data_IF_907215952296
#
_entry.id   IF_907215952296
#
_cell.length_a   1.000
_cell.length_b   1.000
_cell.length_c   1.000
_cell.angle_alpha   90.00
_cell.angle_beta   90.00
_cell.angle_gamma   90.00
#
_symmetry.space_group_name_H-M   'P 1'
#
loop_
_entity.id
_entity.type
_entity.pdbx_description
1 polymer ?
#
# COMPACT_ATOMS: atom_id res chain seq x y z
N UNK A 1 2.58 -10.74 -4.62
CA UNK A 1 2.48 -11.19 -3.08
C UNK A 1 2.87 -10.08 -2.16
N UNK A 2 2.61 -9.68 -0.88
CA UNK A 2 3.31 -8.55 -0.24
C UNK A 2 4.04 -9.05 0.86
N UNK A 3 4.93 -8.69 1.23
CA UNK A 3 6.22 -8.85 2.24
C UNK A 3 6.15 -7.75 2.92
N UNK A 4 6.41 -8.02 4.30
CA UNK A 4 6.61 -6.97 5.62
C UNK A 4 8.21 -7.01 5.45
N UNK A 5 8.77 -5.72 6.03
CA UNK A 5 10.59 -5.88 6.10
C UNK A 5 10.43 -4.81 7.22
N UNK A 6 11.10 -5.70 8.18
CA UNK A 6 11.74 -4.89 9.74
C UNK A 6 10.37 -5.16 10.50
N UNK A 7 9.70 -6.44 10.82
CA UNK A 7 8.92 -7.22 12.05
C UNK A 7 10.46 -7.26 13.29
N UNK A 8 9.73 -7.40 14.25
CA UNK A 8 10.02 -7.14 15.54
C UNK A 8 11.06 -8.16 15.54
N UNK A 9 12.54 -8.65 15.63
CA UNK A 9 13.13 -9.44 15.63
C UNK A 9 13.87 -9.86 14.54
N UNK A 10 13.31 -9.53 13.20
CA UNK A 10 14.07 -9.86 12.26
C UNK A 10 15.48 -9.35 12.14
N UNK A 11 16.46 -10.21 11.50
CA UNK A 11 17.63 -10.08 11.11
C UNK A 11 17.77 -10.05 9.66
N UNK A 12 19.49 -10.02 9.30
CA UNK A 12 19.30 -10.59 7.60
C UNK A 12 19.23 -12.11 7.10
N UNK A 13 19.54 -12.89 7.92
CA UNK A 13 19.30 -14.18 7.96
C UNK A 13 17.76 -14.38 7.52
N UNK A 14 17.12 -13.97 8.41
CA UNK A 14 15.57 -14.11 7.88
C UNK A 14 15.26 -13.12 6.71
N UNK A 15 15.36 -11.89 6.17
CA UNK A 15 15.14 -11.59 4.81
C UNK A 15 15.63 -12.65 3.93
N UNK A 16 17.30 -12.62 3.57
CA UNK A 16 17.66 -14.11 2.98
C UNK A 16 16.91 -14.97 2.55
N UNK A 17 16.61 -15.30 3.90
CA UNK A 17 15.67 -16.72 3.66
C UNK A 17 13.98 -16.56 2.91
N UNK A 18 13.68 -15.70 3.80
CA UNK A 18 11.69 -15.03 2.96
C UNK A 18 12.13 -14.88 1.91
N UNK A 19 12.84 -13.68 0.67
CA UNK A 19 12.74 -13.94 -0.43
C UNK A 19 13.55 -14.74 -1.41
N UNK A 20 13.79 -15.83 -0.41
CA UNK A 20 14.17 -17.06 -1.38
C UNK A 20 12.99 -17.97 -1.75
N UNK A 21 12.22 -18.00 -0.02
CA UNK A 21 11.12 -19.21 -0.56
C UNK A 21 9.89 -18.27 -1.03
N UNK A 22 10.08 -16.74 -1.06
CA UNK A 22 8.83 -16.28 -1.54
C UNK A 22 9.11 -16.36 -3.31
N UNK A 23 10.55 -16.55 -3.96
CA UNK A 23 10.72 -16.35 -5.23
C UNK A 23 10.49 -18.18 -5.90
N UNK A 24 10.46 -19.14 -4.76
CA UNK A 24 10.16 -20.64 -5.37
C UNK A 24 8.73 -20.16 -5.69
N UNK A 25 7.94 -19.91 -5.20
CA UNK A 25 6.65 -19.35 -5.34
C UNK A 25 6.14 -18.85 -6.77
N UNK A 26 7.13 -18.75 -7.16
CA UNK A 26 7.18 -18.05 -8.98
C UNK A 26 6.02 -17.19 -9.12
N UNK A 27 6.20 -16.08 -7.78
CA UNK A 27 4.72 -14.75 -8.00
C UNK A 27 5.23 -13.87 -9.11
N UNK A 28 4.22 -13.82 -9.81
CA UNK A 28 4.39 -12.63 -11.48
C UNK A 28 4.57 -11.30 -10.49
N UNK A 29 4.40 -10.66 -9.24
CA UNK A 29 4.51 -9.54 -8.83
C UNK A 29 5.14 -9.55 -6.82
N UNK A 30 5.66 -9.39 -6.53
CA UNK A 30 5.89 -9.28 -5.15
C UNK A 30 6.57 -7.66 -4.85
N UNK A 31 5.55 -7.57 -3.58
CA UNK A 31 5.46 -6.01 -2.98
C UNK A 31 6.31 -6.10 -1.36
N UNK A 32 7.32 -5.23 -1.27
CA UNK A 32 8.50 -4.93 -0.29
C UNK A 32 8.08 -3.70 0.74
N UNK A 33 6.77 -3.98 1.79
CA UNK A 33 6.61 -2.75 2.72
C UNK A 33 7.16 -2.91 3.57
N UNK A 34 7.83 -1.49 3.87
CA UNK A 34 8.56 -1.02 5.33
C UNK A 34 7.15 -1.23 6.23
N UNK A 35 7.45 -2.03 7.32
CA UNK A 35 7.06 -2.07 8.79
C UNK A 35 6.54 -0.48 9.10
N UNK A 36 5.38 0.08 9.15
CA UNK A 36 5.07 0.83 9.76
C UNK A 36 4.01 0.92 10.86
N UNK A 37 3.96 1.69 12.11
CA UNK A 37 2.88 1.41 13.33
C UNK A 37 2.36 2.30 12.93
N UNK A 38 0.66 1.44 12.97
CA UNK A 38 -0.47 2.29 12.88
C UNK A 38 -0.39 2.32 14.41
N UNK A 39 -1.44 3.93 14.11
CA UNK A 39 -2.11 4.54 15.68
C UNK A 39 -3.07 3.70 16.02
N UNK A 40 -2.78 3.39 17.31
CA UNK A 40 -3.80 2.59 18.25
C UNK A 40 -3.71 0.82 17.99
N UNK A 41 -2.32 0.13 17.09
CA UNK A 41 -1.95 -0.98 17.32
C UNK A 41 -1.35 -1.36 18.56
N UNK A 42 -1.24 -2.60 18.57
CA UNK A 42 -0.18 -3.01 19.94
C UNK A 42 1.36 -2.86 19.80
N UNK A 43 1.43 -3.13 18.63
CA UNK A 43 3.12 -2.56 17.91
C UNK A 43 3.25 -0.78 18.77
N UNK A 44 2.33 -0.35 18.00
CA UNK A 44 2.49 1.10 18.61
C UNK A 44 2.60 1.22 20.05
N UNK A 45 1.68 0.88 20.76
CA UNK A 45 1.86 0.82 22.31
C UNK A 45 3.10 0.75 22.58
N UNK A 46 3.24 -0.35 22.21
CA UNK A 46 4.63 -1.80 23.04
C UNK A 46 6.26 -0.50 22.32
N UNK A 47 6.11 -0.19 21.11
CA UNK A 47 7.14 0.60 20.62
C UNK A 47 7.32 1.86 20.12
N UNK A 48 6.13 2.54 20.27
CA UNK A 48 5.38 3.83 20.12
C UNK A 48 6.16 4.37 18.56
N UNK A 49 5.66 5.34 18.15
CA UNK A 49 5.72 6.17 16.56
C UNK A 49 6.90 6.65 16.26
N UNK A 50 7.91 6.44 17.12
CA UNK A 50 9.09 6.85 16.82
C UNK A 50 10.30 5.79 16.83
N UNK A 51 11.06 5.33 15.56
CA UNK A 51 11.74 4.65 15.52
C UNK A 51 13.61 5.30 15.13
N UNK A 52 14.39 4.22 15.48
CA UNK A 52 15.95 5.05 15.31
C UNK A 52 16.45 4.81 13.55
N UNK A 53 17.27 6.25 13.24
CA UNK A 53 17.08 6.57 11.97
C UNK A 53 18.72 5.13 11.57
N UNK A 54 19.38 4.43 12.53
CA UNK A 54 20.23 3.62 11.76
C UNK A 54 19.78 2.07 12.12
N UNK A 55 18.89 1.98 10.70
CA UNK A 55 18.37 0.27 11.01
C UNK A 55 18.97 -0.63 10.45
N UNK A 56 19.14 -1.41 10.56
CA UNK A 56 19.46 -2.87 10.12
C UNK A 56 18.86 -3.46 8.62
N UNK A 57 17.14 -3.22 8.72
CA UNK A 57 16.27 -2.94 8.26
C UNK A 57 16.39 -2.15 6.37
N UNK A 58 17.58 -1.27 6.43
CA UNK A 58 17.80 -0.68 5.22
C UNK A 58 18.57 -1.60 4.46
N UNK A 59 19.53 -2.39 5.07
CA UNK A 59 20.76 -3.56 4.61
C UNK A 59 19.57 -4.64 4.23
N UNK A 60 18.72 -4.82 5.17
CA UNK A 60 17.80 -5.91 4.82
C UNK A 60 17.32 -6.17 3.60
N UNK A 61 16.03 -4.61 3.47
CA UNK A 61 15.68 -4.07 2.45
C UNK A 61 16.26 -4.42 1.12
N UNK A 62 17.52 -3.59 0.65
CA UNK A 62 18.42 -3.45 -0.18
C UNK A 62 18.76 -4.94 -0.36
N UNK A 63 19.08 -6.35 0.20
CA UNK A 63 19.60 -7.12 -0.40
C UNK A 63 18.56 -7.96 -1.05
N UNK A 64 17.22 -7.78 0.10
CA UNK A 64 15.99 -8.51 -0.51
C UNK A 64 15.46 -7.43 -2.16
N UNK A 65 15.88 -6.12 -1.82
CA UNK A 65 15.50 -5.71 -3.46
C UNK A 65 16.73 -6.02 -4.82
N UNK A 66 17.70 -6.33 -4.36
CA UNK A 66 18.60 -6.86 -5.16
C UNK A 66 18.66 -8.03 -5.83
N UNK A 67 18.08 -9.07 -4.87
CA UNK A 67 17.89 -10.52 -4.87
C UNK A 67 16.99 -10.98 -5.80
N UNK A 68 15.53 -9.79 -5.92
CA UNK A 68 14.37 -9.58 -6.72
C UNK A 68 15.37 -9.24 -7.93
N UNK A 69 15.98 -8.24 -8.26
CA UNK A 69 16.73 -7.40 -9.45
C UNK A 69 17.51 -8.75 -10.54
N UNK A 70 18.06 -9.76 -9.52
CA UNK A 70 19.24 -10.64 -9.87
C UNK A 70 18.30 -11.91 -10.61
N UNK A 71 16.93 -11.06 -10.25
CA UNK A 71 15.54 -13.25 -10.62
C UNK A 71 15.01 -12.03 -11.50
N UNK A 72 15.22 -11.13 -12.22
CA UNK A 72 14.76 -10.25 -13.31
C UNK A 72 13.10 -9.96 -12.88
N UNK A 73 12.95 -9.67 -11.65
CA UNK A 73 11.77 -8.81 -11.84
C UNK A 73 12.55 -7.28 -11.44
N UNK A 74 11.14 -6.26 -11.95
CA UNK A 74 11.26 -4.83 -11.60
C UNK A 74 10.63 -4.30 -11.36
N UNK A 75 11.50 -2.95 -10.74
CA UNK A 75 10.67 -2.08 -9.81
C UNK A 75 9.43 -1.21 -11.05
N UNK A 76 7.93 -1.21 -10.16
CA UNK A 76 7.05 -0.74 -11.01
C UNK A 76 5.72 0.01 -10.59
N UNK A 77 5.95 0.40 -9.35
CA UNK A 77 4.98 1.30 -8.62
C UNK A 77 5.73 1.70 -7.02
N UNK A 78 5.63 2.78 -6.63
CA UNK A 78 6.44 3.16 -5.20
C UNK A 78 5.39 3.89 -4.77
N UNK A 79 5.50 3.79 -3.17
CA UNK A 79 4.34 5.10 -2.39
C UNK A 79 5.02 5.12 -1.05
N UNK A 80 4.88 6.02 -0.15
CA UNK A 80 5.48 6.57 1.03
C UNK A 80 4.44 6.23 2.22
N UNK A 81 4.22 5.31 3.19
CA UNK A 81 3.30 5.63 4.34
C UNK A 81 3.87 6.51 5.25
N UNK A 82 2.78 6.87 6.13
CA UNK A 82 3.61 7.86 7.57
C UNK A 82 3.46 6.79 8.30
N UNK A 83 4.56 7.47 9.40
CA UNK A 83 5.30 6.67 10.37
C UNK A 83 6.04 4.89 10.25
N UNK A 84 6.54 5.28 9.02
CA UNK A 84 7.56 4.09 8.57
C UNK A 84 8.51 3.89 9.41
N UNK A 85 9.19 2.78 9.73
CA UNK A 85 10.21 2.40 10.54
C UNK A 85 11.56 2.78 9.88
N UNK A 86 11.33 2.92 8.89
CA UNK A 86 12.52 3.86 8.29
C UNK A 86 11.74 4.94 7.17
N UNK A 87 12.80 5.90 6.52
CA UNK A 87 12.45 6.58 5.21
C UNK A 87 12.50 5.74 4.36
N UNK A 88 12.68 4.45 4.34
CA UNK A 88 12.23 3.62 3.02
C UNK A 88 11.25 3.54 2.52
N UNK A 89 10.86 3.11 1.49
CA UNK A 89 9.67 3.00 0.74
C UNK A 89 9.03 1.85 0.39
N UNK A 90 7.65 2.07 -0.37
CA UNK A 90 7.24 0.61 -0.29
C UNK A 90 6.93 0.41 -1.80
N UNK A 91 7.76 -0.71 -2.55
CA UNK A 91 8.38 -0.69 -4.12
C UNK A 91 7.72 -1.71 -4.46
N UNK A 92 6.75 -2.36 -5.15
CA UNK A 92 6.12 -3.20 -5.89
C UNK A 92 7.58 -3.69 -7.31
N UNK A 93 7.74 -4.74 -7.62
CA UNK A 93 8.34 -5.29 -8.37
C UNK A 93 7.60 -6.63 -9.01
N UNK A 94 7.70 -6.66 -10.46
CA UNK A 94 7.26 -7.58 -11.25
C UNK A 94 7.70 -7.88 -12.23
N UNK A 95 7.16 -9.29 -13.14
CA UNK A 95 8.15 -9.79 -14.15
C UNK A 95 8.21 -9.10 -15.02
N UNK A 96 8.62 -8.81 -16.14
CA UNK A 96 8.24 -7.96 -17.40
C UNK A 96 6.90 -8.68 -18.00
N UNK A 97 6.17 -7.58 -18.43
CA UNK A 97 4.86 -8.09 -18.71
C UNK A 97 4.14 -8.25 -18.18
N UNK A 98 4.42 -8.58 -16.61
CA UNK A 98 2.90 -8.73 -15.70
C UNK A 98 2.75 -7.44 -14.69
N UNK A 99 2.96 -6.47 -15.07
CA UNK A 99 2.93 -5.21 -14.09
C UNK A 99 1.60 -5.00 -13.96
N UNK A 100 1.05 -4.59 -12.76
CA UNK A 100 -0.26 -4.41 -12.75
C UNK A 100 -0.50 -3.71 -12.45
N UNK A 101 -1.47 -3.14 -13.84
CA UNK A 101 -2.60 -1.94 -14.37
C UNK A 101 -3.38 -1.15 -13.13
N UNK A 102 -3.76 -2.41 -12.20
CA UNK A 102 -4.77 -1.93 -11.27
C UNK A 102 -3.81 -1.08 -10.01
N UNK A 103 -2.74 -1.81 -9.87
CA UNK A 103 -1.87 -1.06 -8.86
C UNK A 103 -1.27 0.24 -9.30
N UNK A 104 -1.23 0.46 -10.29
CA UNK A 104 -0.30 2.24 -11.12
C UNK A 104 -1.42 2.77 -11.20
N UNK A 105 -2.92 2.48 -11.55
CA UNK A 105 -4.32 3.42 -11.56
C UNK A 105 -4.51 4.06 -9.80
N UNK A 106 -4.11 2.64 -9.01
CA UNK A 106 -4.81 3.09 -7.77
C UNK A 106 -4.09 3.77 -7.14
N UNK A 107 -2.25 3.72 -7.22
CA UNK A 107 -1.29 4.58 -6.46
C UNK A 107 -0.77 5.87 -7.34
N UNK A 108 -1.39 5.80 -8.89
CA UNK A 108 -0.68 7.63 -9.25
C UNK A 108 -2.45 8.18 -9.57
N UNK A 109 -3.79 7.33 -8.86
CA UNK A 109 -4.70 7.80 -8.99
C UNK A 109 -5.02 8.64 -9.98
N UNK A 110 -4.92 8.25 -11.39
CA UNK A 110 -5.32 7.92 -12.69
C UNK A 110 -6.45 7.90 -13.20
N UNK A 111 -7.35 7.41 -12.06
CA UNK A 111 -9.13 7.16 -12.47
C UNK A 111 -10.06 7.59 -10.89
N UNK A 112 -10.55 7.81 -12.27
CA UNK A 112 -12.06 7.96 -10.30
C UNK A 112 -12.49 6.13 -10.39
N UNK A 113 -12.30 6.14 -8.99
CA UNK A 113 -12.47 5.16 -8.03
C UNK A 113 -13.45 5.33 -7.38
N UNK A 114 -14.70 4.05 -7.17
CA UNK A 114 -15.83 4.32 -6.89
C UNK A 114 -15.92 3.30 -5.19
N UNK A 115 -15.52 3.46 -4.20
CA UNK A 115 -15.68 2.98 -2.91
C UNK A 115 -17.17 2.42 -2.64
N UNK A 116 -17.31 1.14 -2.22
CA UNK A 116 -18.69 1.03 -1.67
C UNK A 116 -18.23 0.45 -0.14
N UNK A 117 -19.02 -0.13 0.70
CA UNK A 117 -18.66 -0.40 1.71
C UNK A 117 -18.87 0.33 3.24
N UNK A 118 -18.80 -0.07 4.43
CA UNK A 118 -18.00 1.13 5.54
C UNK A 118 -16.81 1.55 5.30
N UNK A 119 -16.50 2.47 5.46
CA UNK A 119 -14.95 3.11 5.37
C UNK A 119 -14.36 3.06 4.25
N UNK A 120 -15.04 2.68 3.09
CA UNK A 120 -14.87 3.08 1.69
C UNK A 120 -14.98 4.42 1.06
N UNK A 121 -13.65 5.10 0.72
CA UNK A 121 -13.23 6.17 -0.24
C UNK A 121 -13.68 5.81 -1.66
N UNK A 122 -14.20 6.93 -1.77
CA UNK A 122 -14.46 7.46 -3.32
C UNK A 122 -13.41 8.44 -4.07
N UNK A 123 -12.43 8.52 -5.01
CA UNK A 123 -12.05 9.38 -5.38
C UNK A 123 -12.21 9.86 -6.97
N UNK A 124 -12.98 10.95 -7.24
CA UNK A 124 -13.19 11.53 -8.17
C UNK A 124 -12.36 12.70 -8.78
N UNK A 125 -11.76 12.21 -10.53
CA UNK A 125 -11.09 12.65 -10.77
C UNK A 125 -11.36 14.16 -12.26
N UNK A 126 -11.67 15.16 -12.24
CA UNK A 126 -11.81 15.82 -13.41
C UNK A 126 -10.80 16.11 -14.44
N UNK A 127 -11.64 16.22 -15.27
CA UNK A 127 -10.59 16.57 -16.94
C UNK A 127 -9.32 17.22 -16.53
N UNK A 128 -8.85 18.21 -15.81
CA UNK A 128 -8.31 19.09 -14.95
C UNK A 128 -7.14 17.86 -13.86
N UNK A 129 -7.35 17.20 -13.59
CA UNK A 129 -7.06 16.40 -12.93
C UNK A 129 -7.11 16.61 -11.33
N UNK A 130 -8.02 17.50 -11.05
CA UNK A 130 -8.51 17.85 -9.53
C UNK A 130 -9.25 16.46 -8.72
N UNK A 131 -8.16 16.40 -7.76
CA UNK A 131 -9.04 15.04 -7.10
C UNK A 131 -10.15 15.53 -5.82
N UNK A 132 -11.35 14.76 -5.78
CA UNK A 132 -12.27 15.10 -5.03
C UNK A 132 -12.65 13.66 -4.56
N UNK A 133 -12.20 13.73 -2.87
CA UNK A 133 -12.35 12.45 -2.17
C UNK A 133 -14.16 12.41 -1.17
N UNK A 134 -14.44 11.62 -1.29
CA UNK A 134 -15.85 11.36 -0.54
C UNK A 134 -15.87 9.98 0.24
N UNK A 135 -15.91 10.01 1.47
CA UNK A 135 -15.73 9.04 2.63
C UNK A 135 -16.90 8.32 3.16
N UNK A 136 -17.49 7.18 3.24
CA UNK A 136 -18.29 6.25 3.85
C UNK A 136 -17.99 6.40 5.45
N UNK A 137 -18.63 6.28 6.42
CA UNK A 137 -18.46 6.02 7.62
C UNK A 137 -17.84 4.85 8.01
N UNK A 138 -17.15 4.54 8.48
CA UNK A 138 -16.20 3.39 9.28
C UNK A 138 -17.15 2.29 10.09
N UNK A 139 -18.46 3.66 10.98
CA UNK A 139 -19.40 2.28 11.91
C UNK A 139 -19.89 1.81 10.89
N UNK A 140 -20.65 0.41 10.99
CA UNK A 140 -21.35 0.14 10.67
C UNK A 140 -22.94 0.86 10.65
N UNK A 141 -23.47 0.94 11.92
CA UNK A 141 -24.55 1.58 11.60
C UNK A 141 -25.22 2.73 11.38
N UNK A 142 -24.04 4.00 11.31
CA UNK A 142 -23.78 5.18 10.60
C UNK A 142 -23.84 4.78 9.34
N UNK A 143 -23.23 3.70 8.77
CA UNK A 143 -22.57 3.28 7.20
C UNK A 143 -24.21 3.05 6.29
N UNK A 144 -24.81 1.94 7.58
CA UNK A 144 -26.47 1.33 7.27
C UNK A 144 -27.19 2.29 6.94
N UNK A 145 -27.40 3.31 8.26
CA UNK A 145 -28.63 3.91 8.10
C UNK A 145 -28.23 5.54 6.86
N UNK A 146 -27.28 5.59 6.24
CA UNK A 146 -26.40 6.76 5.35
C UNK A 146 -26.49 6.04 4.25
N UNK A 147 -26.66 5.09 3.70
CA UNK A 147 -26.33 4.53 2.51
C UNK A 147 -27.29 4.88 1.35
N UNK A 148 -28.42 5.29 1.27
CA UNK A 148 -29.60 6.52 0.61
C UNK A 148 -28.81 7.71 0.46
N UNK A 149 -28.61 8.41 1.03
CA UNK A 149 -27.58 9.51 1.05
C UNK A 149 -26.42 9.58 0.52
N UNK A 150 -25.48 8.75 0.72
CA UNK A 150 -24.31 8.65 0.18
C UNK A 150 -24.32 7.92 -0.83
N UNK A 151 -25.15 6.71 -1.85
CA UNK A 151 -25.56 6.52 -3.25
C UNK A 151 -25.91 8.24 -3.61
N UNK A 152 -26.64 8.96 -3.66
CA UNK A 152 -27.11 10.19 -4.29
C UNK A 152 -26.12 10.86 -4.32
N UNK A 153 -25.44 11.25 -2.90
CA UNK A 153 -23.88 11.82 -3.08
C UNK A 153 -23.00 11.58 -4.60
N UNK A 154 -22.79 10.00 -5.01
CA UNK A 154 -21.65 9.78 -5.25
C UNK A 154 -22.43 9.99 -6.73
N UNK A 155 -23.51 9.51 -6.85
CA UNK A 155 -23.94 9.45 -8.47
C UNK A 155 -24.37 11.12 -8.96
N UNK A 156 -24.65 12.16 -7.79
CA UNK A 156 -24.52 13.37 -8.46
C UNK A 156 -22.99 13.96 -8.58
N UNK A 157 -22.32 13.46 -7.58
CA UNK A 157 -20.75 14.14 -8.44
C UNK A 157 -20.16 13.75 -9.44
N UNK A 158 -20.66 12.25 -9.73
CA UNK A 158 -20.39 11.51 -10.98
C UNK A 158 -20.88 12.11 -12.02
N UNK A 159 -22.10 12.11 -12.05
CA UNK A 159 -22.59 13.28 -13.17
C UNK A 159 -22.28 14.56 -13.41
N UNK A 160 -21.88 15.25 -12.30
CA UNK A 160 -21.09 16.58 -12.60
C UNK A 160 -19.46 16.35 -13.10
N UNK A 161 -18.83 15.03 -13.26
CA UNK A 161 -17.77 15.29 -14.18
C UNK A 161 -17.77 15.40 -15.80
N UNK A 162 -19.14 15.07 -16.09
CA UNK A 162 -19.34 15.07 -17.72
C UNK A 162 -20.09 15.85 -18.03
#
# INVERSE_FOLDING_TARGET
>A
MDLIVGLPGEDQEDYNSTIAQALELKPENITLHTLAAKKGSDLARIEGLSWQKDDPIKAGLASMQAKLRDEGYQPYYLYRQKYMRTDAENTGYSLPGCFCRFNIQMIEERQTIIGIGGGAATKLIDSRGKITSLYNPTDSDSYCTAIPALVRRKVDNLRALN
#
